data_IF_950549338577
#
_entry.id   IF_950549338577
#
_cell.length_a   1.000
_cell.length_b   1.000
_cell.length_c   1.000
_cell.angle_alpha   90.00
_cell.angle_beta   90.00
_cell.angle_gamma   90.00
#
_symmetry.space_group_name_H-M   'P 1'
#
loop_
_entity.id
_entity.type
_entity.pdbx_description
1 polymer ?
#
# COMPACT_ATOMS: atom_id res chain seq x y z
N UNK A 1 32.21 -27.85 31.55
CA UNK A 1 31.73 -27.53 31.71
C UNK A 1 32.44 -26.02 32.42
N UNK A 2 33.79 -26.24 32.64
CA UNK A 2 34.40 -24.50 32.99
C UNK A 2 34.16 -23.68 32.23
N UNK A 3 34.25 -23.81 30.83
CA UNK A 3 33.65 -22.91 29.60
C UNK A 3 32.70 -22.05 29.81
N UNK A 4 31.55 -23.05 29.78
CA UNK A 4 30.08 -22.30 30.64
C UNK A 4 30.05 -21.85 31.27
N UNK A 5 30.85 -21.98 32.38
CA UNK A 5 30.34 -20.64 33.72
C UNK A 5 31.55 -19.99 33.73
N UNK A 6 32.37 -19.50 32.39
CA UNK A 6 32.87 -18.59 32.24
C UNK A 6 32.03 -17.51 31.47
N UNK A 7 31.45 -17.82 30.26
CA UNK A 7 30.77 -17.14 29.59
C UNK A 7 29.53 -16.53 30.15
N UNK A 8 28.93 -17.00 31.28
CA UNK A 8 27.92 -16.52 32.39
C UNK A 8 28.61 -15.57 32.75
N UNK A 9 29.81 -15.51 33.53
CA UNK A 9 30.42 -14.89 34.82
C UNK A 9 30.49 -13.13 33.73
N UNK A 10 31.09 -13.28 32.47
CA UNK A 10 31.70 -12.01 32.24
C UNK A 10 30.98 -11.03 32.11
N UNK A 11 29.91 -10.85 31.56
CA UNK A 11 28.46 -9.52 31.83
C UNK A 11 28.61 -8.90 33.36
N UNK A 12 28.77 -9.92 34.41
CA UNK A 12 28.17 -9.51 35.66
C UNK A 12 29.36 -8.72 36.36
N UNK A 13 30.49 -8.97 36.27
CA UNK A 13 31.62 -8.23 36.83
C UNK A 13 31.41 -6.96 36.38
N UNK A 14 31.20 -6.35 35.07
CA UNK A 14 31.36 -4.82 34.95
C UNK A 14 30.19 -4.00 35.51
N UNK A 15 28.60 -4.72 35.68
CA UNK A 15 27.59 -4.56 35.99
C UNK A 15 28.03 -4.38 37.57
N UNK A 16 28.30 -5.08 38.76
CA UNK A 16 28.80 -4.97 39.44
C UNK A 16 29.35 -3.86 40.17
N UNK A 17 30.74 -3.59 39.49
CA UNK A 17 30.92 -2.48 39.62
C UNK A 17 31.11 -1.07 38.98
N UNK A 18 29.99 -1.12 38.76
CA UNK A 18 29.66 0.39 38.33
C UNK A 18 28.14 0.82 38.73
N UNK A 19 27.34 -0.36 38.85
CA UNK A 19 26.33 -0.54 39.97
C UNK A 19 26.19 -0.23 41.73
N UNK A 20 27.50 -0.96 42.25
CA UNK A 20 27.66 -1.13 43.66
C UNK A 20 28.81 0.07 43.84
N UNK A 21 30.23 0.64 43.58
CA UNK A 21 31.00 1.21 43.21
C UNK A 21 31.34 2.46 42.47
N UNK A 22 30.42 2.89 41.80
CA UNK A 22 30.00 3.96 41.03
C UNK A 22 31.43 3.94 40.47
N UNK A 23 32.50 3.17 40.28
CA UNK A 23 34.14 3.68 39.78
C UNK A 23 34.16 4.11 38.38
N UNK A 24 33.29 3.77 37.52
CA UNK A 24 33.29 4.31 36.04
C UNK A 24 31.81 5.25 35.50
N UNK A 25 32.22 6.19 34.49
CA UNK A 25 31.24 6.52 33.88
C UNK A 25 30.40 5.52 32.81
N UNK A 26 29.04 5.59 32.39
CA UNK A 26 28.57 4.83 31.60
C UNK A 26 29.04 4.89 30.33
N UNK A 27 30.01 5.78 30.02
CA UNK A 27 30.47 5.33 28.39
C UNK A 27 31.74 4.24 28.62
N UNK A 28 32.88 4.46 29.57
CA UNK A 28 33.76 3.72 30.01
C UNK A 28 32.97 2.26 30.46
N UNK A 29 32.17 1.70 31.27
CA UNK A 29 31.53 0.68 31.57
C UNK A 29 30.84 0.01 30.20
N UNK A 30 30.34 0.99 29.22
CA UNK A 30 30.52 0.28 27.67
C UNK A 30 31.28 -0.63 27.26
N UNK A 31 32.76 0.83 26.92
CA UNK A 31 33.96 0.56 26.57
C UNK A 31 34.27 -0.99 26.80
N UNK A 32 34.06 -1.14 28.19
CA UNK A 32 35.11 -2.31 28.99
C UNK A 32 33.92 -3.61 28.38
N UNK A 33 32.71 -3.00 28.38
CA UNK A 33 31.83 -4.17 27.65
C UNK A 33 31.58 -5.01 26.68
N UNK A 34 32.30 -3.60 25.52
CA UNK A 34 32.30 -3.93 24.04
C UNK A 34 34.03 -5.22 23.98
N UNK A 35 34.54 -4.49 24.98
CA UNK A 35 36.32 -4.97 24.71
C UNK A 35 36.25 -6.79 25.35
N UNK A 36 35.39 -6.62 26.12
CA UNK A 36 34.81 -7.72 27.05
C UNK A 36 34.56 -8.89 25.75
N UNK A 37 33.10 -8.26 25.70
CA UNK A 37 32.39 -9.27 24.46
C UNK A 37 32.91 -9.92 23.34
N UNK A 38 33.86 -8.52 22.87
CA UNK A 38 34.82 -9.25 21.33
C UNK A 38 35.47 -9.97 22.00
N UNK A 39 36.09 -10.36 22.83
CA UNK A 39 37.45 -11.20 23.64
C UNK A 39 36.61 -12.55 23.38
N UNK A 40 35.13 -12.34 24.62
CA UNK A 40 34.65 -13.59 24.61
C UNK A 40 34.54 -14.33 23.14
N UNK A 41 34.04 -13.39 22.38
CA UNK A 41 33.98 -14.31 20.66
C UNK A 41 34.81 -14.68 20.01
N UNK A 42 35.93 -13.61 20.32
CA UNK A 42 37.37 -14.29 19.41
C UNK A 42 37.74 -15.42 20.12
N UNK A 43 37.60 -15.90 21.46
CA UNK A 43 38.24 -17.02 22.37
C UNK A 43 37.21 -18.10 21.70
N UNK A 44 35.48 -17.93 21.70
CA UNK A 44 34.66 -18.26 20.69
C UNK A 44 34.77 -19.22 19.14
N UNK A 45 35.59 -18.15 18.24
CA UNK A 45 35.88 -18.36 16.90
C UNK A 45 37.51 -19.20 17.56
N UNK A 46 38.90 -18.99 17.93
CA UNK A 46 39.36 -20.19 18.63
C UNK A 46 38.96 -21.67 18.64
N UNK A 47 37.95 -21.64 19.55
CA UNK A 47 37.78 -22.82 20.17
C UNK A 47 36.87 -23.68 19.00
N UNK A 48 36.38 -22.91 18.02
CA UNK A 48 35.20 -23.35 17.22
C UNK A 48 33.97 -23.84 17.20
N UNK A 49 33.66 -22.98 18.82
CA UNK A 49 32.16 -23.35 19.05
C UNK A 49 31.22 -22.15 19.12
N UNK A 50 30.31 -22.22 17.88
CA UNK A 50 29.07 -21.56 17.45
C UNK A 50 28.02 -21.50 18.83
N UNK A 51 28.02 -22.22 19.82
CA UNK A 51 27.16 -22.14 21.01
C UNK A 51 27.79 -21.14 21.93
N UNK A 52 29.23 -21.33 22.08
CA UNK A 52 29.48 -19.76 23.07
C UNK A 52 29.51 -18.80 21.82
N UNK A 53 29.99 -18.44 21.09
CA UNK A 53 29.44 -17.13 20.53
C UNK A 53 27.93 -16.64 20.66
N UNK A 54 27.32 -17.61 20.24
CA UNK A 54 25.91 -16.92 20.77
C UNK A 54 25.53 -16.60 21.68
N UNK A 55 25.81 -17.74 22.79
CA UNK A 55 25.69 -17.35 24.46
C UNK A 55 26.53 -15.62 24.88
N UNK A 56 27.94 -15.29 24.47
CA UNK A 56 28.47 -14.25 24.65
C UNK A 56 27.85 -13.16 23.68
N UNK A 57 27.16 -13.39 22.64
CA UNK A 57 26.34 -12.54 21.52
C UNK A 57 25.51 -11.91 22.31
N UNK A 58 24.05 -12.51 22.65
CA UNK A 58 23.24 -12.23 23.53
C UNK A 58 23.65 -11.83 25.19
N UNK A 59 24.25 -11.66 26.07
CA UNK A 59 24.94 -11.39 26.89
C UNK A 59 25.54 -9.63 26.81
N UNK A 60 26.03 -9.48 25.03
CA UNK A 60 26.51 -7.91 24.90
C UNK A 60 24.89 -7.52 24.25
N UNK A 61 24.43 -8.25 24.05
CA UNK A 61 23.11 -7.43 23.70
C UNK A 61 22.08 -6.78 25.30
N UNK A 62 22.14 -7.95 26.61
CA UNK A 62 21.82 -7.47 27.53
C UNK A 62 22.60 -6.24 28.17
N UNK A 63 23.64 -6.30 27.91
CA UNK A 63 24.34 -5.65 28.78
C UNK A 63 24.15 -3.74 29.45
N UNK A 64 23.82 -3.37 27.84
CA UNK A 64 23.42 -1.90 27.79
C UNK A 64 22.02 -1.50 28.92
N UNK A 65 21.28 -2.45 28.94
CA UNK A 65 20.15 -2.57 29.56
C UNK A 65 20.60 -2.32 31.23
N UNK A 66 21.39 -3.47 31.60
CA UNK A 66 22.19 -3.45 32.95
C UNK A 66 22.79 -2.31 33.23
N UNK A 67 23.42 -1.74 32.18
CA UNK A 67 23.69 -0.07 32.87
C UNK A 67 23.02 0.85 32.49
N UNK A 68 21.87 1.00 32.50
CA UNK A 68 21.02 1.66 32.46
C UNK A 68 20.73 2.81 33.64
N UNK A 69 21.26 3.91 33.24
CA UNK A 69 21.11 4.55 34.79
C UNK A 69 20.07 5.52 35.05
N UNK A 70 18.96 5.37 34.16
CA UNK A 70 17.51 6.30 34.08
C UNK A 70 17.28 6.94 32.93
N UNK A 71 18.45 7.38 32.79
CA UNK A 71 18.55 8.77 31.78
C UNK A 71 19.03 8.17 30.31
N UNK A 72 18.22 9.26 29.34
CA UNK A 72 18.10 8.38 28.03
C UNK A 72 19.40 8.83 27.09
N UNK A 73 20.28 7.69 27.16
CA UNK A 73 21.30 7.99 26.46
C UNK A 73 21.31 7.14 25.09
N UNK A 74 20.49 7.38 24.26
CA UNK A 74 20.36 7.09 23.26
C UNK A 74 21.66 6.65 21.89
N UNK A 75 22.71 7.64 22.03
CA UNK A 75 23.41 8.10 21.36
C UNK A 75 24.70 6.96 21.49
N UNK A 76 24.88 6.60 22.98
CA UNK A 76 25.65 5.74 23.53
C UNK A 76 25.48 4.41 23.05
N UNK A 77 24.04 4.02 23.43
CA UNK A 77 23.48 2.67 22.93
C UNK A 77 23.72 2.19 21.44
N UNK A 78 23.04 3.43 21.21
CA UNK A 78 23.48 2.81 19.24
C UNK A 78 24.70 2.73 18.91
N UNK A 79 25.69 3.31 19.19
CA UNK A 79 27.04 3.47 18.75
C UNK A 79 27.44 2.30 19.20
N UNK A 80 26.94 1.49 20.59
CA UNK A 80 27.71 -0.07 21.31
C UNK A 80 27.06 -0.60 20.03
N UNK A 81 25.39 -0.97 20.13
CA UNK A 81 24.85 -1.79 18.91
C UNK A 81 25.79 -1.72 17.84
N UNK A 82 25.77 -0.43 17.01
CA UNK A 82 27.28 -0.61 15.58
C UNK A 82 28.18 -1.25 16.02
N UNK A 83 29.14 -1.22 17.21
CA UNK A 83 30.57 -1.51 17.68
C UNK A 83 30.38 -3.16 17.21
N UNK A 84 29.52 -3.05 18.14
CA UNK A 84 28.85 -5.17 18.68
C UNK A 84 28.57 -5.85 16.90
N UNK A 85 27.79 -4.87 16.42
CA UNK A 85 27.38 -5.71 14.94
C UNK A 85 28.69 -5.32 13.73
N UNK A 86 29.51 -4.32 13.94
CA UNK A 86 30.52 -4.52 13.06
C UNK A 86 31.77 -5.79 13.54
N UNK A 87 31.80 -5.82 14.67
CA UNK A 87 32.40 -7.18 15.60
C UNK A 87 31.62 -8.09 14.86
N UNK A 88 30.94 -8.32 14.76
CA UNK A 88 29.96 -9.25 14.08
C UNK A 88 30.21 -9.90 12.77
N UNK A 89 29.98 -8.12 11.69
CA UNK A 89 30.48 -8.89 10.81
C UNK A 89 32.05 -9.09 10.41
N UNK A 90 32.80 -9.25 10.99
CA UNK A 90 34.49 -9.25 10.76
C UNK A 90 34.31 -10.72 10.96
N UNK A 91 33.62 -11.20 12.38
CA UNK A 91 33.54 -12.57 12.60
C UNK A 91 32.84 -13.55 11.45
N UNK A 92 31.60 -13.19 10.95
CA UNK A 92 30.89 -13.51 10.11
C UNK A 92 31.38 -13.69 8.36
N UNK A 93 32.60 -12.87 8.65
CA UNK A 93 33.35 -12.67 7.46
C UNK A 93 34.86 -13.98 7.41
N UNK A 94 34.92 -14.34 8.80
CA UNK A 94 35.70 -15.41 8.10
C UNK A 94 35.57 -16.65 8.68
N UNK A 95 33.96 -17.11 9.52
CA UNK A 95 33.55 -17.60 9.92
C UNK A 95 31.98 -18.06 9.19
N UNK A 96 31.19 -18.97 8.95
CA UNK A 96 29.79 -19.01 8.46
C UNK A 96 28.86 -19.02 9.35
N UNK A 97 29.14 -18.78 10.54
CA UNK A 97 27.89 -18.65 11.75
C UNK A 97 26.45 -18.44 11.57
N UNK A 98 25.39 -18.83 10.27
CA UNK A 98 24.14 -18.55 9.86
C UNK A 98 23.57 -18.15 11.53
N UNK A 99 23.41 -18.71 12.26
CA UNK A 99 22.84 -18.60 13.46
C UNK A 99 23.23 -17.01 14.34
N UNK A 100 24.64 -16.53 13.80
CA UNK A 100 24.79 -15.40 14.74
C UNK A 100 24.28 -14.56 14.13
N UNK A 101 24.49 -14.41 12.72
CA UNK A 101 23.71 -13.44 12.06
C UNK A 101 22.49 -13.63 12.25
N UNK A 102 21.62 -14.62 12.39
CA UNK A 102 19.85 -14.20 12.35
C UNK A 102 20.07 -14.07 13.80
N UNK A 103 20.34 -14.28 14.76
CA UNK A 103 20.86 -14.16 16.23
C UNK A 103 20.59 -12.38 16.41
N UNK A 104 22.06 -12.04 15.97
CA UNK A 104 21.89 -10.59 16.27
C UNK A 104 21.38 -9.73 15.13
N UNK A 105 20.76 -10.05 14.76
CA UNK A 105 19.74 -9.29 12.97
C UNK A 105 18.76 -8.87 14.59
N UNK A 106 17.85 -10.19 14.65
CA UNK A 106 16.81 -10.59 15.69
C UNK A 106 17.32 -9.23 16.97
N UNK A 107 17.99 -9.64 17.83
CA UNK A 107 18.49 -8.69 18.57
C UNK A 107 18.31 -6.96 18.77
N UNK A 108 19.08 -6.38 17.34
CA UNK A 108 19.16 -5.55 17.26
C UNK A 108 17.65 -4.91 16.92
N UNK A 109 17.48 -5.88 15.71
CA UNK A 109 15.74 -5.19 15.54
C UNK A 109 14.88 -5.20 16.92
N UNK A 110 15.02 -5.81 17.67
CA UNK A 110 14.28 -5.87 19.23
C UNK A 110 14.79 -4.81 19.90
N UNK A 111 15.78 -4.65 20.24
CA UNK A 111 16.39 -3.00 20.87
C UNK A 111 16.18 -2.24 20.08
N UNK A 112 16.04 -2.43 18.58
CA UNK A 112 15.90 -0.67 18.38
C UNK A 112 14.49 -0.74 18.39
N UNK A 113 13.53 -1.71 18.08
CA UNK A 113 11.98 -1.29 17.78
C UNK A 113 11.54 -0.94 19.67
N UNK A 114 12.35 -1.52 20.42
CA UNK A 114 12.11 -1.12 21.47
C UNK A 114 11.95 0.74 22.40
N UNK A 115 13.20 1.08 21.53
CA UNK A 115 13.64 2.54 21.44
C UNK A 115 12.71 2.94 20.93
N UNK A 116 12.34 2.95 19.55
CA UNK A 116 11.99 3.90 18.85
C UNK A 116 10.64 4.80 19.21
N UNK A 117 9.56 3.69 20.11
CA UNK A 117 8.72 4.81 20.41
C UNK A 117 9.05 5.03 21.69
N UNK A 118 10.32 5.43 22.17
CA UNK A 118 10.83 6.33 23.15
C UNK A 118 11.67 7.03 22.85
N UNK A 119 11.82 7.64 21.53
CA UNK A 119 12.56 8.39 20.74
C UNK A 119 11.71 9.80 21.43
N UNK A 120 12.48 11.10 21.12
CA UNK A 120 11.36 12.28 21.00
C UNK A 120 12.42 13.17 20.20
N UNK A 121 11.74 14.76 19.62
CA UNK A 121 12.33 15.71 18.64
C UNK A 121 13.37 15.36 18.46
N UNK A 122 14.10 15.67 19.82
CA UNK A 122 15.44 16.21 19.94
C UNK A 122 16.65 14.59 19.37
N UNK A 123 15.86 13.91 19.54
CA UNK A 123 16.59 12.44 18.96
C UNK A 123 16.37 11.71 17.77
N UNK A 124 15.11 12.02 17.41
CA UNK A 124 14.93 11.20 16.08
C UNK A 124 15.98 11.48 14.88
N UNK A 125 16.53 12.34 14.81
CA UNK A 125 17.47 12.16 13.74
C UNK A 125 18.91 11.32 14.17
N UNK A 126 18.88 11.02 15.27
CA UNK A 126 19.69 10.15 15.63
C UNK A 126 19.03 8.44 15.36
N UNK A 127 17.74 8.42 15.26
CA UNK A 127 16.80 7.12 15.51
C UNK A 127 17.14 6.93 14.04
N UNK A 128 17.23 7.80 12.61
CA UNK A 128 17.27 8.06 11.31
C UNK A 128 18.86 7.25 10.58
N UNK A 129 19.61 8.01 11.49
CA UNK A 129 21.22 7.92 11.21
C UNK A 129 21.56 6.27 11.74
N UNK A 130 21.20 5.88 12.56
CA UNK A 130 21.20 4.74 13.21
C UNK A 130 20.68 3.74 12.99
N UNK A 131 19.37 3.76 12.14
CA UNK A 131 18.43 2.57 11.40
C UNK A 131 19.17 2.75 10.12
N UNK A 132 19.69 3.30 9.34
CA UNK A 132 20.09 3.39 7.91
C UNK A 132 21.80 2.79 8.19
N UNK A 133 22.09 3.27 9.29
CA UNK A 133 23.96 2.11 9.50
C UNK A 133 23.44 0.35 9.20
N UNK A 134 22.11 0.25 10.18
CA UNK A 134 22.08 -0.75 10.59
C UNK A 134 21.52 -1.83 9.49
N UNK A 135 20.67 -0.71 8.33
CA UNK A 135 19.67 -1.45 7.23
C UNK A 135 21.64 -1.61 5.95
N UNK A 136 22.68 -0.63 6.42
CA UNK A 136 23.33 -0.58 5.51
C UNK A 136 24.53 -2.18 6.04
N UNK A 137 24.79 -1.91 7.18
CA UNK A 137 25.53 -3.03 7.69
C UNK A 137 24.84 -4.39 7.60
N UNK A 138 23.61 -4.62 7.75
CA UNK A 138 22.83 -6.11 7.24
C UNK A 138 22.69 -6.56 5.95
N UNK A 139 22.48 -5.14 5.04
CA UNK A 139 22.77 -5.86 3.58
C UNK A 139 23.82 -5.91 3.65
N UNK A 140 25.24 -5.49 3.89
CA UNK A 140 26.46 -5.50 3.72
C UNK A 140 26.69 -7.30 4.09
N UNK A 141 26.51 -7.55 5.16
CA UNK A 141 26.67 -8.73 5.82
C UNK A 141 26.06 -10.10 4.94
N UNK A 142 25.03 -9.91 4.46
CA UNK A 142 23.93 -10.70 3.71
C UNK A 142 24.65 -11.03 2.11
N UNK A 143 24.97 -9.38 1.72
CA UNK A 143 25.35 -9.55 0.35
C UNK A 143 27.11 -9.90 -0.17
N UNK A 144 27.79 -9.28 0.61
CA UNK A 144 28.96 -9.44 1.07
C UNK A 144 29.29 -10.77 1.14
N UNK A 145 29.24 -11.46 2.03
CA UNK A 145 29.12 -13.13 1.58
C UNK A 145 29.04 -13.91 0.74
N UNK A 146 27.66 -13.99 0.48
CA UNK A 146 27.61 -14.72 -0.72
C UNK A 146 27.81 -14.28 -1.80
N UNK A 147 29.00 -13.37 -2.31
CA UNK A 147 29.84 -13.26 -3.18
C UNK A 147 31.13 -13.86 -3.25
N UNK A 148 31.63 -13.82 -2.01
CA UNK A 148 32.86 -14.10 -1.94
C UNK A 148 33.12 -15.66 -1.84
N UNK A 149 32.31 -16.36 -1.64
CA UNK A 149 31.91 -17.67 -0.96
C UNK A 149 31.23 -18.94 -2.61
N UNK A 150 30.84 -18.03 -3.58
CA UNK A 150 29.62 -18.43 -4.57
C UNK A 150 28.63 -19.28 -3.86
N UNK A 151 28.46 -19.08 -3.19
CA UNK A 151 26.97 -20.08 -2.10
C UNK A 151 25.83 -19.48 -2.65
N UNK A 152 24.86 -20.75 -2.81
CA UNK A 152 23.47 -20.68 -3.11
C UNK A 152 22.65 -19.74 -1.72
N UNK A 153 22.13 -18.71 -2.69
CA UNK A 153 20.78 -18.31 -1.41
C UNK A 153 20.09 -18.61 -0.69
N UNK A 154 19.99 -18.42 0.33
CA UNK A 154 19.16 -19.88 1.13
C UNK A 154 18.23 -18.78 1.62
N UNK A 155 16.77 -19.69 1.89
CA UNK A 155 15.74 -18.85 2.18
C UNK A 155 15.78 -17.99 3.38
N UNK A 156 16.48 -18.10 4.32
CA UNK A 156 17.15 -17.50 5.92
C UNK A 156 17.40 -16.10 5.28
N UNK A 157 18.91 -16.15 4.15
CA UNK A 157 19.21 -15.22 3.95
C UNK A 157 17.96 -13.98 2.84
N UNK A 158 17.56 -14.47 1.91
CA UNK A 158 16.16 -13.98 1.50
C UNK A 158 15.35 -12.86 2.06
N UNK A 159 14.77 -13.55 3.82
CA UNK A 159 14.29 -13.10 4.71
C UNK A 159 14.84 -12.33 5.32
N UNK A 160 16.00 -12.09 5.97
CA UNK A 160 16.89 -10.97 6.60
C UNK A 160 16.90 -10.00 5.67
N UNK A 161 17.51 -10.15 4.24
CA UNK A 161 17.57 -9.38 3.54
C UNK A 161 15.90 -8.33 2.73
N UNK A 162 14.80 -9.24 3.49
CA UNK A 162 14.23 -8.53 3.01
C UNK A 162 13.19 -7.83 3.64
N UNK A 163 13.28 -8.34 5.19
CA UNK A 163 12.52 -7.48 6.62
C UNK A 163 13.45 -7.14 6.56
N UNK A 164 14.94 -7.14 6.24
CA UNK A 164 15.62 -5.46 6.57
C UNK A 164 15.10 -4.51 6.16
N UNK A 165 15.17 -4.49 4.94
CA UNK A 165 14.25 -3.33 3.96
C UNK A 165 13.18 -2.92 4.26
N UNK A 166 12.17 -4.11 4.54
CA UNK A 166 11.11 -3.78 5.38
C UNK A 166 11.22 -2.93 6.36
N UNK A 167 11.36 -3.18 7.27
CA UNK A 167 12.07 -2.47 8.61
C UNK A 167 12.45 -1.06 8.69
N UNK A 168 13.62 -1.22 7.83
CA UNK A 168 13.99 0.65 7.85
C UNK A 168 13.33 1.23 6.48
N UNK A 169 12.79 0.45 5.70
CA UNK A 169 11.62 1.52 5.22
C UNK A 169 10.26 1.79 6.31
N UNK A 170 9.76 1.25 7.07
CA UNK A 170 8.98 0.95 7.70
C UNK A 170 9.14 2.49 8.68
N UNK A 171 10.75 2.01 9.46
CA UNK A 171 11.51 3.26 10.59
C UNK A 171 11.24 4.54 9.97
N UNK A 172 12.22 4.69 8.50
CA UNK A 172 12.05 5.97 7.80
C UNK A 172 10.67 6.80 7.67
N UNK A 173 9.49 5.87 7.30
CA UNK A 173 8.38 6.90 7.67
C UNK A 173 7.78 6.94 8.64
N UNK A 174 8.25 6.41 9.60
CA UNK A 174 7.51 6.73 11.24
C UNK A 174 8.45 7.82 11.66
N UNK A 175 9.24 8.09 11.70
CA UNK A 175 10.54 9.16 11.60
C UNK A 175 10.71 10.12 10.67
N UNK A 176 10.24 10.57 9.56
CA UNK A 176 9.60 11.68 8.56
C UNK A 176 8.56 11.92 9.01
N UNK A 177 7.99 11.22 9.43
CA UNK A 177 6.30 11.65 10.24
C UNK A 177 6.85 12.38 11.21
N UNK A 178 7.28 12.01 12.14
CA UNK A 178 7.72 12.32 13.43
C UNK A 178 8.58 13.45 13.34
N UNK A 179 9.40 13.41 12.32
CA UNK A 179 10.22 14.91 12.43
C UNK A 179 9.51 16.17 11.34
N UNK A 180 8.36 16.01 11.00
CA UNK A 180 7.20 17.04 10.58
C UNK A 180 7.39 17.03 9.33
N UNK A 181 7.91 15.90 8.35
CA UNK A 181 8.74 16.04 6.91
C UNK A 181 8.13 14.83 6.23
N UNK A 182 6.63 14.58 6.04
CA UNK A 182 6.22 13.94 5.44
C UNK A 182 6.48 13.87 3.63
N UNK A 183 7.02 15.13 3.84
CA UNK A 183 7.18 15.51 1.73
C UNK A 183 8.14 14.29 1.29
N UNK A 184 9.35 14.15 1.88
CA UNK A 184 10.31 13.34 1.18
C UNK A 184 10.08 11.57 1.59
N UNK A 185 8.61 11.19 2.14
CA UNK A 185 8.58 9.76 1.96
C UNK A 185 8.38 9.10 0.56
N UNK A 186 8.55 9.67 -0.37
CA UNK A 186 8.22 9.11 -1.64
C UNK A 186 9.98 9.45 -2.07
N UNK A 187 10.58 10.40 -1.98
CA UNK A 187 11.72 10.48 -1.98
C UNK A 187 12.77 9.27 -1.42
N UNK A 188 12.60 9.26 -0.08
CA UNK A 188 12.67 8.22 0.74
C UNK A 188 12.49 6.89 0.26
N UNK A 189 11.34 6.46 -0.09
CA UNK A 189 10.97 5.01 -0.88
C UNK A 189 11.66 5.24 -2.18
N UNK A 190 12.13 5.98 -3.40
CA UNK A 190 12.23 6.13 -4.29
C UNK A 190 13.74 5.94 -4.57
N UNK A 191 14.46 6.33 -2.69
CA UNK A 191 16.10 5.99 -3.12
C UNK A 191 16.00 4.78 -2.31
N UNK A 192 15.47 4.03 -1.89
CA UNK A 192 15.20 2.77 -1.75
C UNK A 192 15.54 1.91 -3.10
N UNK A 193 14.68 2.17 -4.02
CA UNK A 193 14.45 1.70 -5.37
C UNK A 193 16.14 1.81 -5.72
N UNK A 194 16.28 3.19 -5.67
CA UNK A 194 17.39 3.15 -6.73
C UNK A 194 18.96 2.82 -5.95
N UNK A 195 18.94 2.71 -4.37
CA UNK A 195 19.79 2.05 -4.12
C UNK A 195 20.27 0.31 -4.15
N UNK A 196 18.84 -0.05 -4.36
CA UNK A 196 18.57 -1.50 -5.04
C UNK A 196 18.80 -1.75 -6.56
N UNK A 197 18.62 -0.88 -6.93
CA UNK A 197 19.06 -1.16 -8.44
C UNK A 197 20.71 -1.45 -8.71
N UNK A 198 21.05 0.15 -7.82
CA UNK A 198 22.32 0.15 -7.98
C UNK A 198 23.37 -0.94 -7.75
N UNK A 199 22.59 -1.86 -6.60
CA UNK A 199 23.27 -2.83 -5.98
C UNK A 199 23.19 -3.93 -7.29
N UNK A 200 21.97 -4.63 -8.15
CA UNK A 200 21.59 -5.43 -8.26
C UNK A 200 22.89 -4.96 -9.69
N UNK A 201 22.75 -3.71 -10.34
CA UNK A 201 23.51 -3.63 -10.94
C UNK A 201 24.96 -4.08 -11.03
N UNK A 202 25.21 -4.25 -9.80
CA UNK A 202 26.75 -3.81 -9.49
C UNK A 202 27.21 -5.20 -9.03
N UNK A 203 26.50 -5.95 -8.87
CA UNK A 203 26.15 -7.55 -8.57
C UNK A 203 25.93 -8.45 -10.20
N UNK A 204 25.02 -7.77 -10.58
CA UNK A 204 25.19 -8.79 -11.98
C UNK A 204 26.58 -8.50 -13.37
N UNK A 205 27.09 -7.42 -12.67
CA UNK A 205 29.02 -7.31 -12.96
C UNK A 205 29.98 -8.34 -12.62
N UNK A 206 29.29 -8.98 -11.45
CA UNK A 206 30.37 -9.65 -10.77
C UNK A 206 30.54 -11.12 -11.28
N UNK A 207 29.17 -11.47 -12.01
CA UNK A 207 29.43 -13.09 -12.41
C UNK A 207 29.25 -14.06 -11.75
N UNK A 208 29.67 -14.13 -10.40
CA UNK A 208 30.11 -15.11 -9.16
C UNK A 208 28.81 -14.90 -8.32
N UNK A 209 27.44 -14.09 -8.86
CA UNK A 209 26.85 -13.96 -7.63
C UNK A 209 25.13 -14.77 -8.32
N UNK A 210 25.13 -15.58 -7.21
CA UNK A 210 23.52 -16.40 -7.38
C UNK A 210 22.39 -15.33 -8.19
N UNK A 211 22.18 -15.77 -8.90
CA UNK A 211 20.74 -14.98 -10.10
C UNK A 211 19.49 -14.87 -9.05
N UNK A 212 19.24 -15.80 -8.31
CA UNK A 212 18.15 -15.36 -7.40
C UNK A 212 17.86 -14.45 -6.25
N UNK A 213 19.32 -13.51 -6.04
CA UNK A 213 20.05 -12.48 -5.06
C UNK A 213 19.50 -11.24 -6.19
N UNK A 214 19.75 -11.28 -7.69
CA UNK A 214 19.58 -10.38 -9.01
C UNK A 214 17.94 -9.81 -9.03
N UNK A 215 17.31 -11.70 -8.71
CA UNK A 215 15.77 -11.23 -9.12
C UNK A 215 15.27 -10.71 -7.55
N UNK A 216 15.64 -11.16 -6.56
CA UNK A 216 15.29 -10.20 -5.27
C UNK A 216 15.56 -8.91 -5.11
N UNK A 217 16.41 -8.36 -5.56
CA UNK A 217 16.79 -6.92 -5.73
C UNK A 217 15.86 -6.87 -6.49
N UNK A 218 15.82 -7.04 -8.01
CA UNK A 218 15.08 -6.14 -8.80
C UNK A 218 13.71 -6.40 -8.30
N UNK A 219 13.00 -7.79 -7.89
CA UNK A 219 11.96 -7.46 -7.08
C UNK A 219 11.64 -6.32 -6.11
N UNK A 220 12.99 -6.07 -5.13
CA UNK A 220 12.81 -5.12 -4.33
C UNK A 220 12.59 -3.90 -4.45
N UNK A 221 12.96 -3.15 -5.45
CA UNK A 221 13.98 -2.29 -6.36
C UNK A 221 11.98 -2.02 -7.39
N UNK A 222 11.47 -2.88 -8.10
CA UNK A 222 9.95 -2.44 -8.71
C UNK A 222 9.08 -2.22 -7.44
N UNK A 223 9.66 -2.68 -6.60
CA UNK A 223 7.96 -2.85 -5.09
C UNK A 223 8.43 -1.03 -4.77
N UNK A 224 9.55 -0.56 -4.52
CA UNK A 224 10.04 0.78 -4.01
C UNK A 224 9.62 1.94 -5.16
N UNK A 225 9.86 1.18 -6.21
CA UNK A 225 9.88 1.98 -7.37
C UNK A 225 8.09 2.66 -7.66
N UNK A 226 7.16 1.86 -7.45
CA UNK A 226 5.93 1.43 -7.66
C UNK A 226 5.47 2.17 -6.14
N UNK A 227 5.48 1.81 -4.97
CA UNK A 227 5.25 2.47 -3.98
C UNK A 227 5.72 3.67 -3.43
N UNK A 228 6.32 4.30 -4.69
CA UNK A 228 6.79 5.86 -4.36
C UNK A 228 5.68 6.48 -4.53
N UNK A 229 5.02 6.45 -5.65
CA UNK A 229 3.95 6.90 -6.19
C UNK A 229 3.04 7.32 -4.82
N UNK A 230 2.27 6.18 -4.59
CA UNK A 230 1.08 6.35 -3.85
C UNK A 230 1.46 6.91 -2.43
N UNK A 231 2.46 7.00 -1.99
CA UNK A 231 2.96 7.52 -0.77
C UNK A 231 3.06 9.09 -0.99
N UNK A 232 3.68 9.57 -1.87
CA UNK A 232 4.16 10.99 -2.29
C UNK A 232 2.85 11.52 -2.98
N UNK A 233 2.01 11.05 -3.38
CA UNK A 233 0.22 11.35 -4.18
C UNK A 233 -0.51 11.48 -2.79
N UNK A 234 -1.46 12.43 -2.96
CA UNK A 234 -2.76 12.49 -1.79
C UNK A 234 -4.19 12.01 -2.12
N UNK A 235 -5.02 11.74 -1.64
CA UNK A 235 -6.33 11.40 -2.18
C UNK A 235 -6.90 10.78 -3.13
N UNK A 236 -7.54 11.71 -3.51
CA UNK A 236 -7.75 11.27 -5.06
C UNK A 236 -6.53 10.62 -6.03
N UNK A 237 -5.83 11.69 -6.28
CA UNK A 237 -4.74 11.28 -7.22
C UNK A 237 -3.48 10.18 -6.93
N UNK A 238 -4.12 9.25 -5.91
CA UNK A 238 -3.85 7.90 -5.66
C UNK A 238 -4.61 6.74 -6.48
N UNK A 239 -6.05 7.10 -6.34
CA UNK A 239 -6.53 6.36 -7.00
C UNK A 239 -6.72 6.21 -8.31
N UNK A 240 -6.41 7.83 -9.06
CA UNK A 240 -5.98 7.71 -10.39
C UNK A 240 -4.51 7.19 -10.70
N UNK A 241 -3.88 7.10 -9.85
CA UNK A 241 -1.95 6.40 -10.09
C UNK A 241 -2.65 4.44 -10.16
N UNK A 242 -2.87 4.16 -9.22
CA UNK A 242 -3.90 2.85 -9.58
C UNK A 242 -4.47 2.24 -10.07
N UNK A 243 -5.40 3.46 -10.76
CA UNK A 243 -6.29 2.92 -11.84
C UNK A 243 -5.17 3.11 -13.27
N UNK A 244 -4.39 3.29 -13.28
CA UNK A 244 -3.21 3.86 -14.26
C UNK A 244 -2.58 2.50 -14.07
N UNK A 245 -2.26 2.10 -13.24
CA UNK A 245 -1.05 0.76 -13.53
C UNK A 245 -1.52 0.04 -13.35
N UNK A 246 -2.74 -0.38 -12.92
CA UNK A 246 -3.68 -1.59 -13.42
C UNK A 246 -3.86 -1.86 -14.86
N UNK A 247 -4.16 -0.83 -15.43
CA UNK A 247 -4.37 -1.08 -16.76
C UNK A 247 -2.65 -1.77 -17.62
N UNK A 248 -1.77 -0.60 -16.90
CA UNK A 248 -0.28 -0.47 -17.56
C UNK A 248 0.37 -2.09 -17.32
N UNK A 249 0.10 -2.71 -16.54
CA UNK A 249 0.42 -3.83 -15.89
C UNK A 249 -0.54 -4.71 -16.59
N UNK A 250 -1.58 -4.76 -16.42
CA UNK A 250 -2.28 -5.74 -17.72
C UNK A 250 -1.73 -6.03 -18.91
N UNK A 251 -1.79 -4.42 -19.36
CA UNK A 251 -0.90 -4.26 -21.20
C UNK A 251 0.51 -5.70 -20.94
N UNK A 252 0.99 -4.94 -19.93
CA UNK A 252 2.66 -5.79 -19.58
C UNK A 252 2.49 -6.98 -19.55
N UNK A 253 1.69 -7.73 -19.05
CA UNK A 253 0.74 -9.05 -19.05
C UNK A 253 0.83 -9.76 -19.98
N UNK A 254 -0.23 -8.95 -21.00
CA UNK A 254 -0.32 -9.22 -22.69
C UNK A 254 1.25 -9.34 -23.42
N UNK A 255 2.03 -8.92 -23.05
CA UNK A 255 3.38 -8.70 -23.71
C UNK A 255 4.49 -10.11 -23.10
N UNK A 256 4.63 -9.95 -21.87
CA UNK A 256 5.44 -11.21 -21.09
C UNK A 256 4.51 -12.13 -20.76
N UNK A 257 3.40 -12.33 -21.14
CA UNK A 257 2.75 -14.07 -20.51
C UNK A 257 3.55 -13.92 -19.18
N UNK A 258 4.12 -13.16 -17.86
CA UNK A 258 4.08 -13.43 -16.75
C UNK A 258 2.93 -13.29 -15.82
N UNK A 259 2.50 -14.71 -15.22
CA UNK A 259 0.68 -15.16 -14.99
C UNK A 259 1.29 -14.04 -13.13
N UNK A 260 2.51 -13.93 -12.80
CA UNK A 260 2.27 -13.00 -12.05
C UNK A 260 2.02 -11.88 -11.85
N UNK A 261 2.18 -10.94 -13.08
CA UNK A 261 1.60 -9.64 -13.56
C UNK A 261 0.43 -9.77 -13.94
N UNK A 262 -0.36 -10.80 -14.27
CA UNK A 262 -1.72 -10.53 -14.09
C UNK A 262 -2.52 -10.29 -12.85
N UNK A 263 -2.32 -11.31 -12.06
CA UNK A 263 -2.67 -11.35 -10.41
C UNK A 263 -2.37 -9.79 -9.74
N UNK A 264 -0.96 -9.46 -10.21
CA UNK A 264 -0.93 -8.07 -9.29
C UNK A 264 -1.28 -6.75 -10.02
N UNK A 265 -2.18 -7.04 -11.59
CA UNK A 265 -2.47 -5.75 -12.03
C UNK A 265 -4.03 -6.24 -11.51
N UNK A 266 -5.04 -7.13 -11.73
CA UNK A 266 -5.77 -7.16 -10.54
C UNK A 266 -6.31 -6.86 -9.24
N UNK A 267 -4.96 -7.48 -8.54
CA UNK A 267 -5.07 -6.46 -7.18
C UNK A 267 -5.07 -4.78 -6.91
N UNK A 268 -3.91 -4.76 -7.82
CA UNK A 268 -4.04 -3.12 -8.07
C UNK A 268 -5.49 -2.52 -8.37
N UNK A 269 -6.19 -3.18 -9.23
CA UNK A 269 -7.05 -2.99 -9.65
C UNK A 269 -8.37 -2.60 -8.53
N UNK A 270 -8.38 -3.88 -7.55
CA UNK A 270 -8.89 -4.17 -6.39
C UNK A 270 -8.73 -2.87 -5.44
N UNK A 271 -7.69 -2.81 -5.13
CA UNK A 271 -7.38 -1.38 -4.52
C UNK A 271 -7.58 -0.15 -5.42
N UNK A 272 -7.59 0.20 -6.27
CA UNK A 272 -8.14 1.42 -6.43
C UNK A 272 -9.52 1.61 -6.39
N UNK A 273 -10.36 0.30 -6.56
CA UNK A 273 -11.61 0.28 -5.86
C UNK A 273 -12.06 1.09 -4.65
N UNK A 274 -11.40 0.07 -4.07
CA UNK A 274 -11.51 0.45 -2.45
C UNK A 274 -11.09 1.83 -2.30
N UNK A 275 -9.53 2.22 -2.89
CA UNK A 275 -9.13 3.58 -2.24
C UNK A 275 -10.82 5.11 -3.33
N UNK A 276 -11.67 4.35 -3.86
CA UNK A 276 -12.00 5.25 -4.79
C UNK A 276 -13.57 5.30 -3.92
N UNK A 277 -13.94 4.18 -3.27
CA UNK A 277 -14.88 4.17 -2.04
C UNK A 277 -14.38 5.19 -0.83
N UNK A 278 -13.15 5.48 -0.32
CA UNK A 278 -12.55 5.86 0.20
C UNK A 278 -12.46 7.54 -0.12
N UNK A 279 -11.86 7.69 -0.90
CA UNK A 279 -12.34 9.14 -1.75
C UNK A 279 -13.50 9.45 -2.03
N UNK A 280 -14.79 8.86 -2.24
CA UNK A 280 -16.05 8.93 -2.11
C UNK A 280 -16.80 9.46 -1.20
N UNK A 281 -16.58 9.17 0.33
CA UNK A 281 -16.69 8.94 1.75
C UNK A 281 -15.78 10.87 1.66
N UNK A 282 -14.28 10.43 1.73
CA UNK A 282 -13.79 11.93 1.77
C UNK A 282 -14.31 13.29 1.51
N UNK A 283 -15.08 12.96 -0.20
CA UNK A 283 -15.07 14.24 -0.92
C UNK A 283 -16.76 14.64 -0.65
N UNK A 284 -17.59 13.73 -0.28
CA UNK A 284 -19.24 14.05 -0.64
C UNK A 284 -19.41 14.01 1.06
N UNK A 285 -18.76 13.42 2.17
CA UNK A 285 -19.18 13.64 4.02
C UNK A 285 -19.09 14.59 3.90
N UNK A 286 -18.21 15.72 3.79
CA UNK A 286 -17.76 16.75 4.42
C UNK A 286 -18.47 18.30 3.81
N UNK A 287 -18.92 19.16 4.02
CA UNK A 287 -19.64 19.87 3.56
C UNK A 287 -18.78 21.19 2.41
N UNK A 288 -17.79 20.53 1.85
CA UNK A 288 -17.08 21.66 1.28
C UNK A 288 -17.48 22.01 0.13
N UNK A 289 -17.39 23.14 -0.57
CA UNK A 289 -17.43 23.80 -1.40
C UNK A 289 -16.57 23.26 -2.37
N UNK A 290 -17.62 22.38 -3.73
CA UNK A 290 -17.55 21.75 -4.78
C UNK A 290 -17.19 22.48 -5.69
N UNK A 291 -16.52 22.43 -7.22
CA UNK A 291 -17.08 23.28 -8.25
C UNK A 291 -18.86 22.52 -8.57
N UNK A 292 -19.27 22.83 -9.23
CA UNK A 292 -20.94 22.70 -9.57
C UNK A 292 -20.82 21.79 -10.37
N UNK A 293 -19.91 21.28 -11.53
CA UNK A 293 -19.59 20.48 -12.45
C UNK A 293 -18.05 19.77 -12.80
N UNK A 294 -17.91 18.37 -12.45
CA UNK A 294 -16.53 18.00 -12.39
C UNK A 294 -15.87 18.58 -11.43
N UNK A 295 -16.38 18.37 -10.01
CA UNK A 295 -15.52 18.30 -8.96
C UNK A 295 -14.07 16.94 -8.94
N UNK A 296 -13.51 17.10 -7.92
CA UNK A 296 -12.68 16.25 -7.83
C UNK A 296 -13.06 14.81 -8.21
N UNK A 297 -13.86 14.31 -7.31
CA UNK A 297 -14.39 12.79 -6.92
C UNK A 297 -15.49 12.13 -8.31
N UNK A 298 -15.72 13.15 -8.76
CA UNK A 298 -16.21 12.57 -10.31
C UNK A 298 -15.36 12.71 -11.33
N UNK A 299 -14.44 13.37 -11.43
CA UNK A 299 -13.23 13.54 -12.24
C UNK A 299 -12.46 11.93 -11.85
N UNK A 300 -12.09 11.27 -10.59
CA UNK A 300 -11.41 10.27 -10.41
C UNK A 300 -12.32 9.15 -10.67
N UNK A 301 -13.81 9.26 -10.50
CA UNK A 301 -15.11 7.89 -10.90
C UNK A 301 -14.80 8.20 -12.26
N UNK A 302 -14.81 9.09 -13.00
CA UNK A 302 -14.83 9.13 -14.60
C UNK A 302 -13.67 8.22 -14.84
N UNK A 303 -12.44 8.72 -14.41
CA UNK A 303 -11.34 8.20 -15.06
C UNK A 303 -10.96 7.23 -14.17
N UNK A 304 -11.44 6.57 -13.03
CA UNK A 304 -11.41 5.06 -13.12
C UNK A 304 -12.23 3.93 -13.63
N UNK A 305 -13.76 4.58 -14.03
CA UNK A 305 -14.62 4.14 -14.96
C UNK A 305 -13.71 3.76 -16.30
N UNK A 306 -13.32 4.66 -16.79
CA UNK A 306 -12.64 4.66 -18.11
C UNK A 306 -11.25 3.36 -17.79
N UNK A 307 -10.46 3.43 -17.10
CA UNK A 307 -9.51 2.59 -16.16
C UNK A 307 -10.00 1.11 -16.36
N UNK A 308 -11.29 1.08 -15.58
CA UNK A 308 -12.01 -0.25 -15.31
C UNK A 308 -11.99 -1.03 -17.06
N UNK A 309 -13.22 0.07 -18.10
CA UNK A 309 -13.55 -0.70 -19.05
C UNK A 309 -12.67 -0.60 -20.12
N UNK A 310 -10.85 -0.11 -19.90
CA UNK A 310 -9.82 -0.67 -20.68
C UNK A 310 -9.11 -1.50 -20.49
N UNK A 311 -9.10 -1.82 -19.05
CA UNK A 311 -8.77 -3.40 -18.37
C UNK A 311 -9.73 -3.86 -19.16
N UNK A 312 -11.81 -4.18 -19.33
CA UNK A 312 -12.01 -5.60 -19.97
C UNK A 312 -11.72 -5.77 -21.01
N UNK A 313 -11.61 -4.62 -22.12
CA UNK A 313 -10.87 -4.73 -23.21
C UNK A 313 -10.00 -5.22 -23.73
N UNK A 314 -8.59 -5.31 -22.45
CA UNK A 314 -7.47 -5.82 -22.66
C UNK A 314 -7.68 -7.23 -22.16
N UNK A 315 -8.89 -7.77 -21.54
CA UNK A 315 -9.45 -9.16 -21.09
C UNK A 315 -9.46 -9.65 -21.90
N UNK A 316 -10.33 -9.05 -22.70
CA UNK A 316 -10.94 -9.76 -24.04
C UNK A 316 -10.09 -10.20 -25.43
N UNK A 317 -9.14 -9.78 -25.30
CA UNK A 317 -7.74 -10.13 -26.24
C UNK A 317 -7.43 -11.22 -25.65
N UNK A 318 -7.31 -11.30 -24.50
CA UNK A 318 -6.07 -12.22 -24.10
C UNK A 318 -6.93 -13.84 -24.29
N UNK A 319 -6.85 -14.32 -25.79
CA UNK A 319 -6.54 -15.38 -26.06
C UNK A 319 -6.22 -16.61 -25.53
N UNK A 320 -5.10 -16.38 -24.37
CA UNK A 320 -4.13 -17.51 -24.39
C UNK A 320 -4.52 -18.14 -22.94
N UNK A 321 -4.97 -17.62 -22.25
CA UNK A 321 -5.16 -18.86 -21.11
C UNK A 321 -6.31 -19.95 -21.01
N UNK A 322 -6.66 -20.91 -20.88
CA UNK A 322 -7.58 -21.99 -19.69
C UNK A 322 -6.81 -21.74 -18.50
N UNK A 323 -7.19 -20.57 -17.63
CA UNK A 323 -7.19 -20.49 -16.46
C UNK A 323 -8.22 -20.97 -15.39
N UNK A 324 -8.32 -21.55 -14.49
CA UNK A 324 -9.06 -22.19 -13.30
C UNK A 324 -10.53 -21.26 -12.97
N UNK A 325 -9.74 -19.71 -13.06
CA UNK A 325 -10.61 -18.56 -12.57
C UNK A 325 -10.41 -17.54 -13.87
N UNK A 326 -11.29 -17.58 -14.74
CA UNK A 326 -11.74 -16.65 -15.49
C UNK A 326 -12.56 -15.36 -15.67
N UNK A 327 -12.38 -14.52 -15.15
CA UNK A 327 -12.91 -13.20 -15.08
C UNK A 327 -13.15 -12.79 -16.27
N UNK A 328 -14.70 -12.58 -16.53
CA UNK A 328 -15.18 -12.47 -17.90
C UNK A 328 -15.04 -10.66 -18.08
N UNK A 329 -14.85 -10.16 -19.02
CA UNK A 329 -14.71 -8.88 -19.46
C UNK A 329 -16.17 -8.46 -19.38
N UNK A 330 -17.44 -8.86 -19.05
CA UNK A 330 -18.58 -8.07 -19.10
C UNK A 330 -18.47 -7.84 -17.39
N UNK A 331 -17.72 -8.52 -16.58
CA UNK A 331 -17.89 -8.08 -15.36
C UNK A 331 -16.74 -6.69 -15.48
N UNK A 332 -15.78 -6.47 -15.45
CA UNK A 332 -15.24 -4.70 -15.79
C UNK A 332 -16.13 -4.34 -16.24
N UNK A 333 -16.59 -4.34 -17.48
CA UNK A 333 -17.77 -3.05 -18.52
C UNK A 333 -18.60 -2.67 -17.62
N UNK A 334 -18.97 -3.84 -16.80
CA UNK A 334 -20.47 -3.50 -15.83
C UNK A 334 -19.39 -2.58 -14.58
N UNK A 335 -18.53 -3.18 -13.90
CA UNK A 335 -18.25 -2.38 -12.94
C UNK A 335 -17.78 -1.30 -13.20
N UNK A 336 -17.50 -1.14 -14.64
CA UNK A 336 -16.72 0.74 -15.17
C UNK A 336 -18.29 1.78 -15.21
N UNK A 337 -19.69 0.79 -15.83
CA UNK A 337 -20.66 1.55 -15.52
C UNK A 337 -21.45 1.61 -14.42
N UNK A 338 -21.08 0.68 -13.37
CA UNK A 338 -21.58 1.09 -11.74
C UNK A 338 -20.38 2.10 -11.20
N UNK A 339 -19.22 2.73 -11.86
CA UNK A 339 -18.64 2.87 -11.21
C UNK A 339 -18.64 4.48 -11.68
N UNK A 340 -19.13 4.47 -13.11
CA UNK A 340 -19.65 6.12 -13.44
C UNK A 340 -21.02 6.26 -13.22
N UNK A 341 -21.68 5.79 -13.00
CA UNK A 341 -23.24 5.53 -12.22
C UNK A 341 -22.98 6.14 -10.72
N UNK A 342 -22.12 5.62 -10.20
CA UNK A 342 -22.45 6.19 -8.55
C UNK A 342 -21.53 7.91 -8.60
N UNK A 343 -20.65 7.43 -8.88
CA UNK A 343 -19.84 9.13 -9.56
C UNK A 343 -20.72 10.23 -9.29
N UNK A 344 -21.25 10.10 -10.83
CA UNK A 344 -22.50 10.64 -10.98
C UNK A 344 -23.84 11.41 -10.08
N UNK A 345 -24.10 9.95 -9.35
CA UNK A 345 -25.12 10.11 -8.43
C UNK A 345 -24.59 11.12 -7.06
N UNK A 346 -22.97 10.59 -6.47
CA UNK A 346 -22.59 11.61 -5.29
C UNK A 346 -22.81 12.63 -5.84
N UNK A 347 -22.30 13.06 -6.91
CA UNK A 347 -21.63 14.38 -7.25
C UNK A 347 -23.09 15.16 -7.50
N UNK A 348 -24.48 14.56 -8.33
CA UNK A 348 -25.68 15.40 -8.58
C UNK A 348 -26.51 15.25 -6.58
N UNK A 349 -26.31 14.63 -6.05
CA UNK A 349 -26.83 14.38 -4.51
C UNK A 349 -26.24 15.54 -3.93
N UNK A 350 -24.52 16.00 -3.98
CA UNK A 350 -23.98 16.78 -3.49
C UNK A 350 -24.15 18.14 -3.78
N UNK A 351 -24.56 18.32 -4.89
CA UNK A 351 -24.86 19.83 -5.76
C UNK A 351 -26.32 20.40 -5.52
N UNK A 352 -27.02 19.31 -5.42
CA UNK A 352 -28.78 19.72 -4.78
C UNK A 352 -28.53 19.71 -3.37
N UNK A 353 -28.43 18.72 -2.83
CA UNK A 353 -28.48 19.05 -0.86
C UNK A 353 -27.65 20.55 -0.25
N UNK A 354 -27.63 21.28 -0.84
CA UNK A 354 -26.73 22.65 -0.48
C UNK A 354 -28.00 23.57 -1.55
N UNK A 355 -28.64 23.55 -2.27
CA UNK A 355 -29.14 24.62 -3.04
C UNK A 355 -30.80 24.44 -2.46
N UNK A 356 -31.19 23.26 -2.37
CA UNK A 356 -32.67 22.80 -1.80
C UNK A 356 -32.67 21.67 -1.38
N UNK A 357 -33.40 21.30 -0.27
CA UNK A 357 -33.91 19.75 -0.10
C UNK A 357 -34.55 19.15 -1.34
N UNK A 358 -33.73 19.62 -2.54
CA UNK A 358 -34.96 18.85 -3.62
C UNK A 358 -34.10 17.75 -4.23
N UNK A 359 -33.63 16.82 -3.58
CA UNK A 359 -32.74 15.98 -3.94
C UNK A 359 -32.89 14.42 -5.16
N UNK A 360 -34.35 14.61 -3.99
CA UNK A 360 -35.32 13.06 -4.85
C UNK A 360 -35.45 14.06 -6.16
N UNK A 361 -35.73 14.73 -6.62
CA UNK A 361 -36.59 15.02 -7.64
C UNK A 361 -35.17 15.45 -8.95
N UNK A 362 -33.81 15.74 -8.20
CA UNK A 362 -32.49 15.75 -9.13
C UNK A 362 -31.77 14.16 -9.37
N UNK A 363 -32.00 13.69 -8.88
CA UNK A 363 -31.44 12.27 -8.72
C UNK A 363 -32.42 11.60 -9.52
N UNK A 364 -34.06 11.53 -9.48
CA UNK A 364 -34.57 10.87 -10.19
C UNK A 364 -34.05 11.60 -11.86
N UNK A 365 -33.95 12.32 -12.20
CA UNK A 365 -33.37 12.76 -13.58
C UNK A 365 -32.24 12.35 -13.41
N UNK A 366 -31.24 12.13 -13.19
CA UNK A 366 -29.75 11.83 -13.35
C UNK A 366 -30.49 10.03 -13.24
N UNK A 367 -30.92 9.17 -12.24
CA UNK A 367 -31.15 8.05 -13.12
C UNK A 367 -31.84 8.01 -14.32
N UNK A 368 -32.86 8.57 -14.32
CA UNK A 368 -33.79 8.02 -15.86
C UNK A 368 -32.74 8.68 -17.02
N UNK A 369 -32.06 9.59 -16.92
CA UNK A 369 -31.14 10.23 -18.15
C UNK A 369 -29.96 9.18 -18.16
N UNK A 370 -29.22 9.00 -17.02
CA UNK A 370 -27.80 8.37 -17.18
C UNK A 370 -28.62 6.78 -17.94
N UNK A 371 -29.78 6.11 -18.11
CA UNK A 371 -30.32 4.72 -18.00
C UNK A 371 -31.02 4.73 -19.78
N UNK A 372 -31.33 5.92 -20.15
CA UNK A 372 -31.50 6.65 -21.61
C UNK A 372 -30.16 6.44 -21.99
N UNK A 373 -29.03 7.22 -22.10
CA UNK A 373 -27.77 7.45 -22.48
C UNK A 373 -26.90 6.30 -22.49
N UNK A 374 -26.98 5.29 -21.39
CA UNK A 374 -26.34 4.04 -21.32
C UNK A 374 -27.17 3.25 -22.19
N UNK A 375 -28.36 3.27 -22.50
CA UNK A 375 -29.16 2.08 -23.78
C UNK A 375 -28.76 2.90 -24.92
N UNK A 376 -28.54 4.10 -25.31
CA UNK A 376 -28.41 4.96 -26.83
C UNK A 376 -26.44 4.19 -26.63
N UNK A 377 -25.49 4.21 -25.90
CA UNK A 377 -24.23 4.14 -26.23
C UNK A 377 -24.57 2.49 -26.09
N UNK A 378 -25.33 1.48 -25.22
CA UNK A 378 -25.20 0.33 -25.83
C UNK A 378 -25.57 -0.68 -27.11
N UNK A 379 -26.76 0.47 -27.65
CA UNK A 379 -27.13 -0.02 -29.13
C UNK A 379 -25.69 0.66 -30.16
N UNK A 380 -24.88 1.73 -29.90
CA UNK A 380 -23.67 1.87 -30.69
C UNK A 380 -22.54 1.13 -30.41
N UNK A 381 -22.21 1.30 -29.52
CA UNK A 381 -20.99 0.33 -29.24
C UNK A 381 -21.32 -1.47 -28.72
N UNK A 382 -20.97 -2.39 -29.83
CA UNK A 382 -21.26 -3.84 -29.65
C UNK A 382 -20.59 -4.36 -28.67
N UNK A 383 -19.41 -3.69 -27.70
CA UNK A 383 -19.08 -3.99 -26.56
C UNK A 383 -19.67 -4.17 -25.56
N UNK A 384 -20.77 -3.46 -25.60
CA UNK A 384 -21.42 -3.30 -23.63
C UNK A 384 -23.54 -4.22 -24.67
N UNK A 385 -23.16 -5.26 -25.08
CA UNK A 385 -24.46 -5.78 -25.05
C UNK A 385 -24.75 -6.27 -24.21
N UNK A 386 -26.18 -5.35 -23.31
CA UNK A 386 -27.02 -5.63 -22.82
C UNK A 386 -28.17 -6.78 -22.79
N UNK A 387 -28.28 -7.71 -22.16
CA UNK A 387 -28.86 -9.17 -22.26
C UNK A 387 -30.82 -8.25 -22.00
N UNK A 388 -31.62 -9.02 -22.99
CA UNK A 388 -33.05 -8.54 -22.23
C UNK A 388 -33.37 -7.89 -20.78
N UNK A 389 -33.02 -9.14 -20.42
CA UNK A 389 -33.48 -9.36 -18.74
C UNK A 389 -32.68 -7.94 -18.56
N UNK A 390 -31.76 -7.64 -18.71
CA UNK A 390 -30.71 -6.38 -18.01
C UNK A 390 -31.16 -5.54 -18.62
N UNK A 391 -31.72 -5.23 -20.26
CA UNK A 391 -32.31 -3.93 -19.91
C UNK A 391 -33.61 -3.38 -20.03
N UNK A 392 -34.63 -4.76 -19.32
CA UNK A 392 -35.89 -4.70 -19.03
C UNK A 392 -35.76 -4.29 -17.08
N UNK A 393 -34.71 -4.80 -17.08
CA UNK A 393 -34.65 -4.42 -15.55
C UNK A 393 -33.74 -2.93 -15.42
N UNK A 394 -33.25 -2.49 -16.20
CA UNK A 394 -32.77 -0.89 -15.72
C UNK A 394 -34.16 0.31 -16.60
N UNK A 395 -35.11 -0.42 -17.25
CA UNK A 395 -35.89 0.48 -17.91
C UNK A 395 -36.94 0.32 -16.38
N UNK A 396 -37.28 -0.49 -15.97
CA UNK A 396 -38.26 -0.91 -15.11
C UNK A 396 -37.82 -0.15 -13.57
N UNK A 397 -36.67 0.01 -13.45
CA UNK A 397 -36.11 0.23 -11.82
C UNK A 397 -36.28 2.02 -11.72
N UNK A 398 -36.08 2.69 -12.90
CA UNK A 398 -36.44 4.14 -12.74
C UNK A 398 -38.00 4.60 -12.68
N UNK A 399 -38.57 3.49 -13.67
CA UNK A 399 -40.19 3.87 -13.57
C UNK A 399 -40.65 3.64 -12.37
N UNK A 400 -40.30 2.30 -11.37
CA UNK A 400 -40.58 2.11 -10.22
C UNK A 400 -40.06 3.16 -9.07
N UNK A 401 -39.18 3.72 -9.25
CA UNK A 401 -38.48 4.79 -8.40
C UNK A 401 -39.42 5.95 -8.69
N UNK A 402 -39.65 6.49 -9.94
CA UNK A 402 -40.31 7.32 -10.13
C UNK A 402 -41.77 7.70 -9.05
N UNK A 403 -42.15 6.44 -9.29
CA UNK A 403 -44.09 6.13 -8.10
C UNK A 403 -43.58 5.97 -6.79
N UNK A 404 -42.86 5.37 -6.34
CA UNK A 404 -42.44 5.48 -4.96
C UNK A 404 -42.12 7.03 -4.42
N UNK A 405 -41.11 8.14 -5.58
CA UNK A 405 -40.73 9.19 -4.75
C UNK A 405 -41.90 9.93 -5.45
N UNK A 406 -42.77 9.61 -6.04
CA UNK A 406 -44.02 10.85 -6.24
C UNK A 406 -44.82 11.45 -5.31
N UNK A 407 -44.94 10.86 -3.74
CA UNK A 407 -45.33 11.66 -2.49
C UNK A 407 -44.24 12.69 -2.44
N UNK A 408 -43.29 12.59 -2.77
CA UNK A 408 -42.14 13.60 -2.51
C UNK A 408 -42.02 14.28 -3.79
N UNK A 409 -42.25 14.20 -4.97
CA UNK A 409 -42.81 15.31 -5.98
C UNK A 409 -43.61 16.33 -5.54
N UNK A 410 -44.98 15.85 -5.24
CA UNK A 410 -46.01 16.43 -4.80
C UNK A 410 -45.78 17.19 -3.84
N UNK A 411 -45.46 16.68 -2.86
CA UNK A 411 -45.12 17.84 -1.58
C UNK A 411 -44.01 18.82 -2.07
N UNK A 412 -42.87 18.64 -3.00
CA UNK A 412 -42.05 19.96 -3.29
C UNK A 412 -42.93 20.59 -4.52
N UNK A 413 -43.66 20.47 -5.33
CA UNK A 413 -44.75 21.36 -6.22
C UNK A 413 -45.57 22.54 -5.25
N UNK A 414 -46.08 21.59 -4.27
CA UNK A 414 -46.94 22.28 -2.93
C UNK A 414 -46.11 23.40 -2.48
N UNK A 415 -44.84 23.06 -1.92
CA UNK A 415 -43.67 24.20 -1.40
C UNK A 415 -43.59 25.08 -2.35
N UNK A 416 -43.34 24.79 -3.79
CA UNK A 416 -42.83 25.99 -4.66
C UNK A 416 -44.49 26.78 -5.12
N UNK A 417 -45.37 26.24 -5.36
CA UNK A 417 -46.50 26.46 -6.14
C UNK A 417 -47.52 27.21 -4.93
N UNK A 418 -47.66 26.61 -4.08
CA UNK A 418 -48.44 27.58 -2.80
C UNK A 418 -47.80 27.92 -1.71
N UNK A 419 -46.79 27.61 -1.39
CA UNK A 419 -46.23 27.66 -0.14
C UNK A 419 -44.88 28.78 -1.00
N UNK A 420 -44.29 28.77 -1.98
CA UNK A 420 -43.40 30.13 -2.73
C UNK A 420 -42.62 30.01 -1.45
N UNK A 421 -42.01 28.48 -1.43
CA UNK A 421 -41.01 28.64 -0.24
C UNK A 421 -39.44 28.28 -1.19
N UNK A 422 -39.60 28.22 -2.37
CA UNK A 422 -38.74 27.65 -3.46
C UNK A 422 -39.06 28.51 -4.82
N UNK A 423 -38.10 28.67 -5.09
CA UNK A 423 -38.30 29.98 -6.80
C UNK A 423 -38.61 28.84 -7.78
N UNK A 424 -40.12 29.73 -8.98
CA UNK A 424 -40.09 28.54 -9.99
C UNK A 424 -39.32 27.92 -10.97
N UNK A 425 -38.34 28.16 -10.68
CA UNK A 425 -37.28 27.65 -11.36
C UNK A 425 -36.70 26.09 -11.50
N UNK A 426 -36.96 25.74 -9.66
CA UNK A 426 -36.87 24.55 -9.46
C UNK A 426 -37.64 23.64 -10.09
N UNK A 427 -38.95 24.00 -10.53
CA UNK A 427 -39.73 22.79 -11.11
C UNK A 427 -39.06 22.44 -12.44
N UNK A 428 -38.37 22.99 -13.25
CA UNK A 428 -37.55 22.58 -14.48
C UNK A 428 -37.32 21.43 -14.05
N UNK A 429 -36.02 21.25 -13.24
CA UNK A 429 -36.22 19.54 -12.54
C UNK A 429 -36.52 18.05 -13.00
N UNK A 430 -38.56 18.76 -12.08
CA UNK A 430 -39.55 17.69 -11.92
C UNK A 430 -39.89 17.47 -13.41
N UNK A 431 -39.76 18.52 -14.17
CA UNK A 431 -40.83 18.40 -15.56
C UNK A 431 -39.97 17.83 -16.39
N UNK A 432 -39.04 17.69 -16.40
CA UNK A 432 -37.65 16.90 -17.02
C UNK A 432 -37.66 15.61 -16.54
N UNK A 433 -37.70 15.51 -15.67
CA UNK A 433 -38.07 14.01 -14.81
C UNK A 433 -38.83 13.09 -15.43
N UNK A 434 -40.16 13.71 -15.61
CA UNK A 434 -41.23 13.15 -15.73
C UNK A 434 -41.38 12.51 -17.37
N UNK A 435 -40.64 13.83 -18.14
CA UNK A 435 -40.68 13.46 -19.73
C UNK A 435 -39.64 12.27 -19.40
N UNK A 436 -38.21 12.34 -19.13
CA UNK A 436 -37.37 11.23 -19.02
C UNK A 436 -37.82 9.77 -18.97
N UNK A 437 -38.61 9.73 -17.71
CA UNK A 437 -39.82 8.95 -17.67
C UNK A 437 -40.40 8.25 -18.81
N UNK A 438 -41.29 9.31 -19.41
CA UNK A 438 -41.78 8.81 -20.30
C UNK A 438 -41.37 8.48 -21.47
N UNK A 439 -39.83 8.80 -21.75
CA UNK A 439 -38.97 7.94 -22.81
C UNK A 439 -38.31 6.82 -22.14
N UNK A 440 -38.49 6.60 -21.21
CA UNK A 440 -38.05 5.26 -20.68
C UNK A 440 -39.45 3.89 -20.67
N UNK A 441 -40.20 5.14 -20.67
CA UNK A 441 -41.84 3.91 -20.18
C UNK A 441 -41.68 4.08 -21.79
N UNK A 442 -41.70 4.62 -23.24
CA UNK A 442 -41.66 4.20 -24.37
C UNK A 442 -41.03 3.42 -24.87
N UNK A 443 -39.89 3.37 -24.70
CA UNK A 443 -38.47 2.47 -24.69
C UNK A 443 -38.81 1.06 -24.31
N UNK A 444 -39.69 0.79 -22.60
CA UNK A 444 -39.88 -0.55 -22.48
C UNK A 444 -41.26 -0.99 -23.27
N UNK A 445 -41.87 -0.25 -23.63
CA UNK A 445 -43.05 -0.86 -24.55
C UNK A 445 -42.59 -1.70 -26.07
N UNK A 446 -41.87 -0.35 -26.62
CA UNK A 446 -41.01 -0.92 -27.39
C UNK A 446 -40.23 -2.23 -27.63
N UNK A 447 -39.54 -2.24 -26.35
CA UNK A 447 -39.03 -3.39 -25.90
C UNK A 447 -39.37 -4.57 -25.39
N UNK A 448 -40.69 -4.52 -24.87
CA UNK A 448 -41.82 -5.36 -24.63
C UNK A 448 -42.38 -6.42 -25.87
N UNK A 449 -42.58 -5.39 -26.86
CA UNK A 449 -43.36 -5.62 -28.45
C UNK A 449 -42.33 -6.51 -29.18
N UNK A 450 -40.96 -6.08 -29.03
CA UNK A 450 -40.27 -7.23 -29.67
C UNK A 450 -40.04 -8.17 -29.42
N UNK A 451 -39.95 -8.50 -28.06
CA UNK A 451 -39.93 -9.56 -27.30
C UNK A 451 -41.29 -10.84 -27.87
N UNK A 452 -42.66 -9.63 -27.78
CA UNK A 452 -43.59 -10.24 -28.08
C UNK A 452 -44.06 -11.19 -29.58
N UNK A 453 -43.24 -9.92 -30.43
CA UNK A 453 -43.81 -9.97 -31.98
C UNK A 453 -42.37 -11.42 -32.16
N UNK A 454 -41.10 -10.96 -31.86
CA UNK A 454 -39.86 -11.75 -32.34
C UNK A 454 -39.63 -13.25 -31.73
N UNK A 455 -40.81 -14.09 -30.94
CA UNK A 455 -41.23 -15.06 -30.61
C UNK A 455 -39.56 -16.04 -30.87
N UNK A 456 -39.19 -16.56 -29.50
CA UNK A 456 -38.48 -17.43 -29.88
C UNK A 456 -38.99 -18.87 -29.87
N UNK A 457 -38.34 -19.06 -30.77
CA UNK A 457 -37.84 -20.56 -31.27
C UNK A 457 -36.49 -20.53 -31.06
#
# INVERSE_FOLDING_TARGET
>A
MVHRRISNIIPYIPFYFFHQFHLFNQLTAFIILIVITMFAVALSLLYDRQELAVISLVGGFVSPFMLSTGTSNYNGLFLYLVILNVGLLIIAYYKQWRILNITAFGLTVIVFAAILFKLTAATYYLGFIYSTIFYLLYLAINIGYNIREGKKFIASDFSILLTNTALYFSVGLILLSEMNHPEFRGLFSAALGVLNLGLSYFLFKSKKVDTNVLYLLIGITLTFISVTAPIQLNGNNITIFWASEAVVLYWLYQKSAIKLTRITAVGIWILMVISLMMDWDNVYSYESVLPIVANKGFITSLFSAIATYLLGILVSRDEKEQAYFKIPKHFFELSAVVILFIGGLLEVNHQVSKVAHLNSSYLMLYVAVFVIVLDIISGRLNSVALSWHLKLALFVMPITMFFFAYPNFSYTQRAILDEHIYPNRYMIGQYLAAIAIGVIFSKLIALCRKYLEGGYL
#
